data_IF_572881381177
#
_entry.id   IF_572881381177
#
_cell.length_a   1.000
_cell.length_b   1.000
_cell.length_c   1.000
_cell.angle_alpha   90.00
_cell.angle_beta   90.00
_cell.angle_gamma   90.00
#
_symmetry.space_group_name_H-M   'P 1'
#
loop_
_entity.id
_entity.type
_entity.pdbx_description
1 polymer ?
#
# COMPACT_ATOMS: atom_id res chain seq x y z
N UNK A 1 36.85 -37.66 35.95
CA UNK A 1 37.04 -36.83 35.67
C UNK A 1 36.87 -35.95 34.27
N UNK A 2 36.80 -37.18 32.97
CA UNK A 2 36.50 -36.56 31.89
C UNK A 2 35.14 -35.59 31.63
N UNK A 3 34.14 -35.64 32.04
CA UNK A 3 33.23 -34.80 32.25
C UNK A 3 33.50 -33.73 32.40
N UNK A 4 34.43 -33.21 33.35
CA UNK A 4 34.88 -32.14 33.83
C UNK A 4 35.36 -31.17 32.72
N UNK A 5 36.49 -32.08 31.92
CA UNK A 5 37.46 -31.21 30.62
C UNK A 5 36.36 -31.05 29.51
N UNK A 6 35.49 -31.81 29.27
CA UNK A 6 34.29 -31.19 28.41
C UNK A 6 33.47 -30.57 28.43
N UNK A 7 32.97 -30.45 29.82
CA UNK A 7 32.27 -29.53 29.64
C UNK A 7 32.63 -27.57 29.67
N UNK A 8 33.76 -27.12 30.08
CA UNK A 8 34.45 -25.97 30.17
C UNK A 8 34.72 -25.66 29.10
N UNK A 9 35.06 -26.33 27.69
CA UNK A 9 35.18 -25.80 26.53
C UNK A 9 33.66 -25.68 25.71
N UNK A 10 32.73 -26.92 25.92
CA UNK A 10 31.29 -26.45 25.41
C UNK A 10 30.69 -25.47 26.16
N UNK A 11 31.06 -24.66 27.88
CA UNK A 11 30.52 -23.87 28.02
C UNK A 11 31.34 -22.17 27.65
N UNK A 12 32.60 -22.12 27.60
CA UNK A 12 32.93 -21.02 26.64
C UNK A 12 32.73 -20.82 25.12
N UNK A 13 32.48 -21.99 24.36
CA UNK A 13 31.80 -22.03 22.84
C UNK A 13 30.24 -21.08 23.23
N UNK A 14 29.94 -21.53 23.61
CA UNK A 14 27.95 -21.06 24.33
C UNK A 14 28.51 -19.85 24.25
N UNK A 15 29.45 -19.62 25.39
CA UNK A 15 29.17 -17.86 26.28
C UNK A 15 29.94 -17.34 24.77
N UNK A 16 30.91 -17.43 23.56
CA UNK A 16 31.57 -16.68 22.79
C UNK A 16 30.55 -16.78 21.66
N UNK A 17 29.86 -17.90 21.38
CA UNK A 17 28.61 -17.51 20.42
C UNK A 17 27.49 -16.88 20.95
N UNK A 18 27.16 -16.52 22.42
CA UNK A 18 26.25 -15.87 22.60
C UNK A 18 26.79 -14.04 22.42
N UNK A 19 27.83 -13.82 23.25
CA UNK A 19 28.58 -12.42 23.27
C UNK A 19 28.67 -12.26 21.39
N UNK A 20 29.11 -12.89 21.34
CA UNK A 20 29.35 -12.61 19.07
C UNK A 20 27.94 -12.39 18.70
N UNK A 21 26.63 -13.05 19.06
CA UNK A 21 25.69 -13.08 18.43
C UNK A 21 24.81 -11.87 19.32
N UNK A 22 25.05 -11.10 20.63
CA UNK A 22 24.50 -10.41 21.10
C UNK A 22 25.35 -8.91 20.26
N UNK A 23 26.34 -8.99 19.53
CA UNK A 23 27.58 -8.22 19.36
C UNK A 23 26.70 -7.98 17.97
N UNK A 24 26.55 -8.84 16.89
CA UNK A 24 25.91 -8.99 15.81
C UNK A 24 24.57 -8.11 15.75
N UNK A 25 23.28 -8.49 16.86
CA UNK A 25 22.69 -7.78 17.03
C UNK A 25 22.47 -6.40 17.48
N UNK A 26 23.44 -5.81 17.81
CA UNK A 26 23.65 -4.66 18.44
C UNK A 26 24.31 -3.99 16.94
N UNK A 27 25.07 -4.29 16.13
CA UNK A 27 26.21 -3.97 15.75
C UNK A 27 24.74 -3.62 14.22
N UNK A 28 23.47 -4.47 13.90
CA UNK A 28 22.84 -4.74 12.70
C UNK A 28 21.72 -3.68 13.58
N UNK A 29 21.41 -3.55 14.91
CA UNK A 29 20.67 -2.67 15.13
C UNK A 29 20.57 -1.12 14.83
N UNK A 30 22.18 -0.55 14.91
CA UNK A 30 22.65 0.75 14.77
C UNK A 30 23.13 0.82 12.63
N UNK A 31 23.32 -0.14 12.53
CA UNK A 31 23.53 -0.37 10.41
C UNK A 31 22.08 0.01 10.04
N UNK A 32 21.14 -0.60 10.41
CA UNK A 32 19.67 -0.80 9.61
C UNK A 32 19.01 0.70 10.10
N UNK A 33 19.85 1.40 10.91
CA UNK A 33 19.07 2.89 11.42
C UNK A 33 19.51 4.40 10.48
N UNK A 34 21.02 3.84 10.93
CA UNK A 34 22.03 4.79 10.33
C UNK A 34 22.44 4.47 8.84
N UNK A 35 21.98 3.43 8.21
CA UNK A 35 22.07 3.54 6.70
C UNK A 35 20.67 3.42 6.30
N UNK A 36 19.45 3.71 7.38
CA UNK A 36 17.94 3.38 7.02
C UNK A 36 17.52 2.54 5.97
N UNK A 37 17.75 1.21 6.55
CA UNK A 37 17.73 0.12 5.93
C UNK A 37 16.39 -0.35 5.72
N UNK A 38 15.59 -0.40 4.69
CA UNK A 38 14.45 -0.05 4.39
C UNK A 38 13.46 -1.72 4.99
N UNK A 39 13.38 -2.50 6.32
CA UNK A 39 12.99 -3.44 6.74
C UNK A 39 12.17 -2.97 7.87
N UNK A 40 11.41 -3.93 8.52
CA UNK A 40 10.68 -4.29 9.57
C UNK A 40 12.08 -4.43 10.70
N UNK A 41 11.24 -3.75 11.64
CA UNK A 41 12.22 -3.85 13.02
C UNK A 41 11.46 -5.09 13.87
N UNK A 42 12.04 -5.91 14.30
CA UNK A 42 12.03 -6.67 15.65
C UNK A 42 10.99 -5.91 16.79
N UNK A 43 10.07 -6.70 17.02
CA UNK A 43 8.51 -5.46 17.46
C UNK A 43 8.75 -6.16 19.50
N UNK A 44 10.12 -6.94 19.28
CA UNK A 44 9.86 -8.57 20.83
C UNK A 44 8.86 -8.83 21.55
N UNK A 45 7.63 -8.85 20.56
CA UNK A 45 6.59 -9.77 21.39
C UNK A 45 6.35 -10.72 19.87
N UNK A 46 5.08 -11.79 20.59
CA UNK A 46 4.97 -12.70 19.98
C UNK A 46 2.98 -12.59 18.85
N UNK A 47 3.21 -11.57 18.98
CA UNK A 47 1.94 -10.55 18.20
C UNK A 47 3.18 -10.22 16.84
N UNK A 48 1.87 -10.43 15.72
CA UNK A 48 2.39 -9.97 14.50
C UNK A 48 3.50 -10.88 13.71
N UNK A 49 3.58 -12.24 13.80
CA UNK A 49 3.68 -13.21 13.29
C UNK A 49 3.45 -13.51 12.06
N UNK A 50 2.52 -13.11 11.77
CA UNK A 50 1.93 -13.60 10.41
C UNK A 50 1.81 -12.25 9.48
N UNK A 51 1.91 -12.12 8.07
CA UNK A 51 1.60 -11.09 7.13
C UNK A 51 0.22 -10.70 7.49
N UNK A 52 0.30 -9.12 7.03
CA UNK A 52 -1.51 -8.50 7.73
C UNK A 52 -2.28 -8.87 6.34
N UNK A 53 -1.32 -8.58 5.13
CA UNK A 53 -2.27 -8.49 3.73
C UNK A 53 -1.91 -9.83 3.25
N UNK A 54 -3.50 -10.64 3.45
CA UNK A 54 -3.81 -12.23 2.16
C UNK A 54 -4.53 -11.96 1.22
N UNK A 55 -4.41 -13.03 0.54
CA UNK A 55 -5.76 -13.13 -0.57
C UNK A 55 -6.48 -14.03 0.44
N UNK A 56 -8.15 -13.28 0.69
CA UNK A 56 -8.97 -13.69 1.54
C UNK A 56 -10.24 -13.21 0.93
N UNK A 57 -10.78 -12.70 -0.28
CA UNK A 57 -11.62 -12.31 -1.20
C UNK A 57 -11.66 -12.87 -2.65
N UNK A 58 -12.90 -13.50 -2.81
CA UNK A 58 -12.67 -14.04 -4.17
C UNK A 58 -12.85 -13.28 -5.33
N UNK A 59 -13.12 -11.93 -5.31
CA UNK A 59 -13.38 -11.01 -6.08
C UNK A 59 -12.36 -9.79 -6.26
N UNK A 60 -11.85 -9.93 -5.13
CA UNK A 60 -10.74 -8.50 -5.14
C UNK A 60 -9.45 -8.95 -4.68
N UNK A 61 -9.43 -10.09 -4.04
CA UNK A 61 -8.04 -10.72 -3.69
C UNK A 61 -7.66 -10.26 -1.82
N UNK A 62 -6.90 -9.54 -2.25
CA UNK A 62 -6.46 -8.92 -1.07
C UNK A 62 -6.98 -8.21 0.03
N UNK A 63 -7.50 -9.21 1.53
CA UNK A 63 -7.99 -8.63 2.62
C UNK A 63 -7.10 -8.40 3.76
N UNK A 64 -7.50 -8.29 4.99
CA UNK A 64 -6.90 -8.42 6.35
C UNK A 64 -8.02 -8.95 7.04
N UNK A 65 -7.52 -10.02 7.71
CA UNK A 65 -8.16 -11.32 8.68
C UNK A 65 -9.53 -10.26 9.57
N UNK A 66 -10.77 -10.84 9.74
CA UNK A 66 -11.43 -9.49 10.67
C UNK A 66 -10.97 -9.91 12.17
N UNK A 67 -11.18 -8.42 12.71
CA UNK A 67 -10.72 -8.35 13.98
C UNK A 67 -9.14 -8.51 14.19
N UNK A 68 -8.31 -8.49 13.65
CA UNK A 68 -6.69 -8.66 13.56
C UNK A 68 -6.03 -7.83 14.14
N UNK A 69 -5.30 -7.73 15.21
CA UNK A 69 -4.26 -6.31 15.26
C UNK A 69 -2.79 -7.20 14.76
N UNK A 70 -2.44 -5.99 14.06
CA UNK A 70 -0.61 -6.03 13.17
C UNK A 70 0.13 -4.72 13.41
N UNK A 71 0.88 -4.52 14.81
CA UNK A 71 2.21 -3.85 14.86
C UNK A 71 3.25 -3.76 14.15
N UNK A 72 3.04 -2.96 12.93
CA UNK A 72 4.27 -2.46 12.24
C UNK A 72 5.45 -1.61 12.77
N UNK A 73 6.55 -1.89 12.82
CA UNK A 73 7.88 -1.01 12.95
C UNK A 73 8.98 -1.27 12.12
N UNK A 74 9.02 0.10 11.72
CA UNK A 74 10.09 0.57 10.77
C UNK A 74 11.12 1.41 11.84
N UNK A 75 12.61 2.12 10.79
CA UNK A 75 13.01 2.62 11.95
C UNK A 75 12.52 4.20 11.42
N UNK A 76 11.11 4.69 11.10
CA UNK A 76 10.61 6.01 11.04
C UNK A 76 9.26 5.95 11.49
N UNK A 77 8.92 4.95 11.65
CA UNK A 77 7.55 4.65 12.41
C UNK A 77 7.42 3.35 13.42
N UNK A 78 6.44 3.48 14.23
CA UNK A 78 5.66 1.97 14.76
C UNK A 78 4.52 2.30 15.39
N UNK A 79 3.34 1.48 14.86
CA UNK A 79 2.14 1.65 15.07
C UNK A 79 1.52 0.36 14.94
N UNK A 80 0.11 0.43 15.25
CA UNK A 80 -0.42 -0.40 15.71
C UNK A 80 -2.00 -0.50 14.55
N UNK A 81 -1.88 -1.71 13.50
CA UNK A 81 -3.26 -1.46 12.47
C UNK A 81 -4.35 -2.42 13.64
N UNK A 82 -5.30 -2.41 13.09
CA UNK A 82 -6.40 -2.69 13.92
C UNK A 82 -7.70 -3.04 12.56
N UNK A 83 -8.25 -3.98 12.68
CA UNK A 83 -9.21 -4.38 11.65
C UNK A 83 -10.77 -4.79 12.23
N UNK A 84 -11.85 -3.81 11.16
CA UNK A 84 -13.27 -4.23 11.92
C UNK A 84 -13.36 -5.70 11.29
N UNK A 85 -14.71 -5.89 11.96
CA UNK A 85 -15.62 -7.06 11.54
C UNK A 85 -15.37 -7.45 9.79
N UNK A 86 -15.19 -6.80 9.14
CA UNK A 86 -15.35 -7.18 7.43
C UNK A 86 -13.57 -7.14 7.18
N UNK A 87 -12.51 -6.61 8.00
CA UNK A 87 -11.22 -6.79 7.46
C UNK A 87 -10.42 -5.90 6.89
N UNK A 88 -11.34 -4.69 7.36
CA UNK A 88 -10.92 -3.49 6.62
C UNK A 88 -9.95 -2.53 7.78
N UNK A 89 -8.99 -1.97 7.98
CA UNK A 89 -8.53 -0.76 8.95
C UNK A 89 -9.38 -0.02 8.95
N UNK A 90 -10.76 0.39 9.89
CA UNK A 90 -11.94 1.00 9.53
C UNK A 90 -12.46 1.11 10.91
N UNK A 91 -13.50 1.90 11.46
CA UNK A 91 -14.44 1.42 12.04
C UNK A 91 -15.39 0.60 11.82
N UNK A 92 -16.16 -0.19 12.84
CA UNK A 92 -17.63 -0.74 12.04
C UNK A 92 -18.44 -0.15 11.48
N UNK A 93 -18.96 -0.71 10.23
CA UNK A 93 -20.00 0.06 9.08
C UNK A 93 -20.74 -0.74 8.69
N UNK A 94 -22.52 -0.42 9.63
CA UNK A 94 -23.30 -0.57 8.95
C UNK A 94 -23.27 -0.92 7.48
N UNK A 95 -24.41 -1.55 6.97
CA UNK A 95 -24.59 -1.43 5.82
C UNK A 95 -25.50 -0.66 4.82
N UNK A 96 -26.19 -0.42 5.92
CA UNK A 96 -27.48 0.46 5.86
C UNK A 96 -27.58 1.52 6.70
N UNK A 97 -27.63 2.95 6.62
CA UNK A 97 -27.82 3.91 7.38
C UNK A 97 -28.44 5.64 6.50
N UNK A 98 -28.67 6.28 7.03
CA UNK A 98 -29.19 7.10 6.46
C UNK A 98 -28.25 8.48 6.82
N UNK A 99 -27.17 8.30 7.40
CA UNK A 99 -26.36 8.83 7.58
C UNK A 99 -25.78 9.26 6.32
N UNK A 100 -24.97 10.70 6.18
CA UNK A 100 -24.12 10.86 4.93
C UNK A 100 -22.84 10.07 5.38
N UNK A 101 -23.06 9.58 3.87
CA UNK A 101 -20.99 8.90 3.90
C UNK A 101 -20.35 9.30 2.75
N UNK A 102 -19.03 8.67 2.54
CA UNK A 102 -18.37 8.63 1.49
C UNK A 102 -17.33 7.28 1.60
N UNK A 103 -17.33 6.53 0.34
CA UNK A 103 -16.58 5.72 -0.02
C UNK A 103 -15.12 6.16 -0.33
N UNK A 104 -13.84 5.68 0.45
CA UNK A 104 -12.52 6.08 -0.06
C UNK A 104 -11.93 4.56 -0.73
N UNK A 105 -11.75 4.31 -2.24
CA UNK A 105 -10.99 3.67 -2.71
C UNK A 105 -9.63 3.80 -2.78
N UNK A 106 -8.37 3.03 -2.69
CA UNK A 106 -7.44 3.25 -3.16
C UNK A 106 -6.62 1.86 -2.51
N UNK A 107 -5.12 1.98 -2.69
CA UNK A 107 -3.86 0.80 -2.33
C UNK A 107 -3.84 2.21 -0.73
N UNK A 108 -2.46 0.73 -0.20
CA UNK A 108 -1.58 1.41 0.36
C UNK A 108 -1.92 3.12 1.19
N UNK A 109 -1.69 4.03 0.35
CA UNK A 109 -2.04 5.64 0.29
C UNK A 109 -3.34 5.58 1.41
N UNK A 110 -4.40 5.08 0.51
CA UNK A 110 -5.98 5.25 1.84
C UNK A 110 -6.03 4.67 2.69
N UNK A 111 -5.38 3.26 2.67
CA UNK A 111 -5.34 2.41 3.82
C UNK A 111 -4.67 3.16 5.20
N UNK A 112 -3.62 4.00 4.90
CA UNK A 112 -2.81 4.76 5.64
C UNK A 112 -1.56 4.39 6.25
N UNK A 113 -1.16 3.11 5.59
CA UNK A 113 0.00 2.34 5.96
C UNK A 113 1.13 3.68 6.57
N UNK A 114 1.72 2.99 7.64
CA UNK A 114 3.03 3.75 8.67
C UNK A 114 2.30 5.30 9.70
N UNK A 115 0.81 5.70 9.29
CA UNK A 115 0.39 6.41 10.13
C UNK A 115 -0.87 5.76 11.51
N UNK A 116 -0.43 6.65 12.46
CA UNK A 116 -1.77 6.09 13.36
C UNK A 116 -3.38 6.52 12.78
N UNK A 117 -4.73 5.70 13.15
CA UNK A 117 -5.71 5.92 12.54
C UNK A 117 -6.42 7.00 12.09
N UNK A 118 -5.93 8.18 13.16
CA UNK A 118 -6.68 9.01 13.32
C UNK A 118 -5.87 10.24 12.86
N UNK A 119 -4.57 10.00 12.42
CA UNK A 119 -3.87 10.76 11.71
C UNK A 119 -3.48 10.63 9.63
N UNK A 120 -4.16 9.29 9.67
CA UNK A 120 -4.63 8.86 8.11
C UNK A 120 -5.90 9.62 7.45
N UNK A 121 -6.07 10.14 6.19
CA UNK A 121 -7.40 10.55 5.41
C UNK A 121 -8.54 10.98 5.40
N UNK A 122 -8.41 9.76 5.67
CA UNK A 122 -9.95 9.43 5.69
C UNK A 122 -10.27 9.65 7.15
N UNK A 123 -9.98 9.10 8.04
CA UNK A 123 -10.06 9.98 9.27
C UNK A 123 -10.15 11.37 9.89
N UNK A 124 -9.18 12.28 8.64
CA UNK A 124 -9.44 13.78 8.60
C UNK A 124 -10.15 14.11 8.16
N UNK A 125 -10.32 13.56 7.40
CA UNK A 125 -11.58 14.03 6.67
C UNK A 125 -13.16 13.80 7.30
N UNK A 126 -12.87 12.80 7.88
CA UNK A 126 -13.93 12.58 8.53
C UNK A 126 -14.34 13.08 9.76
N UNK A 127 -13.44 13.03 10.44
CA UNK A 127 -13.56 14.36 11.63
C UNK A 127 -14.12 15.90 11.31
N UNK A 128 -13.46 16.04 10.02
CA UNK A 128 -13.34 17.54 9.88
C UNK A 128 -14.95 18.17 9.22
N UNK A 129 -15.71 16.69 8.19
CA UNK A 129 -16.63 16.61 7.84
C UNK A 129 -17.79 16.67 8.32
N UNK A 130 -17.85 15.98 9.63
CA UNK A 130 -18.59 15.04 10.34
C UNK A 130 -19.28 13.98 9.69
N UNK A 131 -18.75 13.57 8.37
CA UNK A 131 -19.50 12.40 7.39
C UNK A 131 -18.21 11.11 7.70
N UNK A 132 -18.69 10.19 7.63
CA UNK A 132 -18.16 9.15 7.70
C UNK A 132 -17.62 8.78 6.26
N UNK A 133 -16.19 8.47 6.04
CA UNK A 133 -15.09 7.84 5.22
C UNK A 133 -14.72 6.43 5.21
N UNK A 134 -15.65 5.59 5.03
CA UNK A 134 -15.57 4.48 4.46
C UNK A 134 -13.90 4.08 4.09
N UNK A 135 -13.43 3.51 4.85
CA UNK A 135 -12.28 3.13 4.29
C UNK A 135 -11.83 1.56 3.30
N UNK A 136 -11.69 1.29 2.30
CA UNK A 136 -11.57 0.43 1.76
C UNK A 136 -10.71 0.23 0.80
N UNK A 137 -9.46 1.07 1.24
CA UNK A 137 -8.01 1.34 0.90
C UNK A 137 -7.40 0.00 1.41
N UNK A 138 -6.52 -0.86 0.42
CA UNK A 138 -5.72 -2.24 0.47
C UNK A 138 -4.37 -2.26 0.60
N UNK A 139 -3.09 -2.20 1.11
CA UNK A 139 -1.96 -2.07 0.11
C UNK A 139 -1.89 -3.71 -0.07
N UNK A 140 -0.63 -4.30 -0.49
CA UNK A 140 -0.33 -5.54 -0.63
C UNK A 140 -0.74 -5.77 -2.24
N UNK A 141 -0.27 -5.49 -2.66
CA UNK A 141 -0.54 -5.06 -4.64
C UNK A 141 -1.87 -5.15 -4.93
N UNK A 142 -2.66 -3.87 -4.63
CA UNK A 142 -4.15 -3.82 -5.26
C UNK A 142 -4.28 -2.34 -5.60
N UNK A 143 -4.47 -2.73 -7.15
CA UNK A 143 -4.40 -1.67 -7.71
C UNK A 143 -5.96 -1.43 -8.95
N UNK A 144 -5.44 -0.56 -9.45
CA UNK A 144 -6.97 0.04 -10.18
C UNK A 144 -8.23 -1.03 -10.54
N UNK A 145 -7.95 -2.13 -11.18
CA UNK A 145 -9.21 -3.61 -11.29
C UNK A 145 -9.32 -3.93 -9.64
N UNK A 146 -8.88 -3.94 -8.78
CA UNK A 146 -9.09 -4.62 -7.57
C UNK A 146 -9.76 -3.07 -6.90
N UNK A 147 -9.49 -2.08 -7.10
CA UNK A 147 -10.45 -0.65 -6.49
C UNK A 147 -11.84 -0.72 -7.45
N UNK A 148 -12.35 -1.35 -8.64
CA UNK A 148 -13.28 -1.84 -9.53
C UNK A 148 -13.79 -2.83 -8.49
N UNK A 149 -13.10 -3.99 -8.63
CA UNK A 149 -13.22 -5.08 -8.43
C UNK A 149 -14.25 -5.09 -6.40
N UNK A 150 -13.77 -4.23 -5.54
CA UNK A 150 -13.79 -4.07 -4.04
C UNK A 150 -15.17 -3.26 -4.38
N UNK A 151 -15.16 -1.74 -5.23
CA UNK A 151 -16.51 -0.99 -5.32
C UNK A 151 -17.59 -2.07 -5.36
N UNK A 152 -17.35 -3.02 -6.86
CA UNK A 152 -18.52 -3.38 -7.59
C UNK A 152 -18.89 -4.82 -6.61
N UNK A 153 -18.76 -5.37 -6.04
CA UNK A 153 -18.92 -6.43 -5.38
C UNK A 153 -19.13 -6.54 -3.52
N UNK A 154 -18.53 -5.42 -3.29
CA UNK A 154 -18.50 -5.35 -1.74
C UNK A 154 -19.26 -3.61 -1.25
N UNK A 155 -18.14 -2.79 -1.65
CA UNK A 155 -18.42 -1.34 -1.23
C UNK A 155 -19.68 -0.88 -1.61
N UNK A 156 -20.08 -0.65 -2.96
CA UNK A 156 -21.32 -0.14 -3.44
C UNK A 156 -22.15 -0.68 -2.59
N UNK A 157 -22.31 -1.86 -1.78
CA UNK A 157 -23.73 -2.24 -0.94
C UNK A 157 -23.84 -1.33 0.23
N UNK A 158 -22.54 -0.94 1.06
CA UNK A 158 -23.09 0.33 1.82
C UNK A 158 -23.45 1.63 1.23
N UNK A 159 -24.56 2.23 1.82
CA UNK A 159 -25.47 2.96 1.87
C UNK A 159 -24.28 4.34 1.72
N UNK A 160 -23.99 4.94 0.31
CA UNK A 160 -23.35 6.03 0.96
C UNK A 160 -23.92 7.17 -0.64
N UNK A 161 -23.22 8.24 -0.17
CA UNK A 161 -23.85 9.81 -1.13
C UNK A 161 -22.54 9.94 -2.38
N UNK A 162 -20.91 9.71 -2.02
CA UNK A 162 -20.01 10.34 -3.04
C UNK A 162 -18.72 8.84 -2.47
N UNK A 163 -18.33 8.73 -3.81
CA UNK A 163 -16.89 8.29 -3.85
C UNK A 163 -15.29 9.00 -4.40
N UNK A 164 -14.77 8.41 -3.31
CA UNK A 164 -13.32 9.03 -3.55
C UNK A 164 -12.22 7.90 -4.29
N UNK A 165 -11.44 7.69 -4.93
CA UNK A 165 -10.84 7.09 -5.69
C UNK A 165 -9.15 7.81 -5.66
N UNK A 166 -8.40 7.25 -4.55
CA UNK A 166 -6.81 7.53 -4.48
C UNK A 166 -6.54 6.73 -5.57
N UNK A 167 -5.33 7.58 -6.75
CA UNK A 167 -4.66 6.75 -7.91
C UNK A 167 -3.29 7.24 -7.02
N UNK A 168 -2.58 6.00 -7.23
CA UNK A 168 -0.68 5.87 -7.26
C UNK A 168 -0.42 5.08 -8.62
N UNK A 169 0.03 6.53 -9.17
CA UNK A 169 0.73 6.14 -10.29
C UNK A 169 2.26 5.42 -10.46
N UNK A 170 2.28 5.29 -9.70
CA UNK A 170 3.68 4.80 -9.43
C UNK A 170 3.96 3.35 -8.83
N UNK A 171 2.70 2.61 -8.12
CA UNK A 171 2.59 1.37 -8.46
C UNK A 171 1.11 0.63 -8.64
N UNK A 172 0.38 2.25 -9.15
CA UNK A 172 -1.22 1.29 -9.44
C UNK A 172 -0.92 0.55 -11.22
N UNK A 173 -0.05 1.22 -11.81
CA UNK A 173 0.32 0.59 -13.34
C UNK A 173 1.17 -0.54 -13.32
N UNK A 174 2.03 -0.69 -11.74
CA UNK A 174 2.31 -2.25 -11.93
C UNK A 174 1.56 -3.37 -11.21
N UNK A 175 1.11 -2.90 -10.24
CA UNK A 175 0.00 -3.76 -9.76
C UNK A 175 -0.90 -4.05 -10.73
N UNK A 176 -1.63 -3.58 -11.33
CA UNK A 176 -2.63 -3.72 -11.92
C UNK A 176 -2.12 -4.20 -13.70
N UNK A 177 -0.66 -4.43 -13.92
CA UNK A 177 -0.05 -5.53 -14.97
C UNK A 177 0.11 -6.83 -15.45
N UNK A 178 -0.67 -7.63 -15.80
CA UNK A 178 -0.76 -9.29 -15.24
C UNK A 178 0.77 -9.62 -15.66
N UNK A 179 1.53 -9.13 -17.07
CA UNK A 179 2.57 -9.69 -17.31
C UNK A 179 3.64 -9.52 -16.09
N UNK A 180 3.89 -8.66 -15.37
CA UNK A 180 4.47 -8.27 -14.21
C UNK A 180 4.49 -8.56 -13.22
N UNK A 181 3.08 -9.23 -13.00
CA UNK A 181 2.41 -9.89 -12.07
C UNK A 181 3.24 -11.26 -12.26
N UNK A 182 2.89 -12.00 -13.30
CA UNK A 182 3.56 -13.19 -13.44
C UNK A 182 5.07 -13.51 -13.23
N UNK A 183 5.46 -12.51 -13.24
CA UNK A 183 7.15 -12.46 -13.23
C UNK A 183 7.46 -11.78 -11.73
N UNK A 184 7.09 -11.42 -10.76
CA UNK A 184 7.26 -10.61 -9.96
C UNK A 184 6.01 -10.41 -8.93
N UNK A 185 4.97 -10.81 -9.21
CA UNK A 185 3.61 -10.59 -8.21
C UNK A 185 3.16 -11.56 -6.60
N UNK A 186 4.52 -12.84 -7.20
CA UNK A 186 5.00 -14.33 -5.90
C UNK A 186 3.54 -15.05 -5.87
N UNK A 187 2.83 -15.18 -6.89
CA UNK A 187 1.74 -16.33 -7.47
C UNK A 187 0.28 -15.82 -6.33
N UNK A 188 0.18 -14.63 -6.13
CA UNK A 188 -1.29 -13.71 -5.28
C UNK A 188 -1.92 -14.37 -6.34
N UNK A 189 -3.40 -14.44 -5.56
CA UNK A 189 -4.47 -14.78 -5.94
C UNK A 189 -5.43 -13.16 -6.25
N UNK A 190 -4.89 -12.35 -7.46
CA UNK A 190 -5.45 -11.13 -7.56
C UNK A 190 -6.19 -11.06 -9.13
N UNK A 191 -7.34 -9.87 -9.62
CA UNK A 191 -7.94 -9.92 -10.73
C UNK A 191 -6.89 -8.91 -11.42
N UNK A 192 -7.15 -9.08 -13.02
CA UNK A 192 -6.19 -8.29 -13.81
C UNK A 192 -7.50 -8.32 -14.98
N UNK A 193 -8.17 -7.23 -15.67
CA UNK A 193 -8.04 -6.48 -17.12
C UNK A 193 -7.82 -7.16 -18.32
N UNK A 194 -7.88 -8.58 -19.00
CA UNK A 194 -7.75 -8.74 -20.10
C UNK A 194 -8.24 -8.37 -21.22
N UNK A 195 -7.72 -7.83 -22.63
CA UNK A 195 -8.24 -7.68 -23.63
C UNK A 195 -7.32 -6.16 -24.07
N UNK A 196 -8.20 -5.34 -24.79
CA UNK A 196 -7.84 -4.13 -25.04
C UNK A 196 -9.12 -3.26 -25.22
N UNK A 197 -9.05 -1.64 -25.11
CA UNK A 197 -10.15 -1.14 -24.65
C UNK A 197 -11.12 -0.73 -25.87
N UNK A 198 -12.26 -0.88 -25.63
CA UNK A 198 -12.74 -0.73 -24.43
C UNK A 198 -13.75 -2.20 -23.60
N UNK A 199 -13.10 -3.60 -24.72
CA UNK A 199 -13.23 -4.61 -24.52
C UNK A 199 -12.59 -5.71 -23.83
N UNK A 200 -13.10 -5.39 -22.15
CA UNK A 200 -12.22 -6.29 -21.11
C UNK A 200 -12.66 -7.29 -20.75
N UNK A 201 -11.79 -8.68 -20.33
CA UNK A 201 -12.49 -9.77 -19.95
C UNK A 201 -11.79 -9.83 -18.16
N UNK A 202 -12.37 -10.21 -17.25
CA UNK A 202 -11.46 -10.38 -16.11
C UNK A 202 -10.99 -11.60 -15.86
N UNK A 203 -9.31 -11.56 -15.51
CA UNK A 203 -9.07 -13.00 -15.62
C UNK A 203 -8.23 -12.60 -13.80
N UNK A 204 -7.32 -14.13 -13.54
CA UNK A 204 -7.14 -14.27 -12.28
C UNK A 204 -5.98 -14.89 -12.40
N UNK A 205 -5.02 -14.63 -11.77
CA UNK A 205 -3.58 -14.77 -11.23
C UNK A 205 -3.46 -16.85 -11.46
N UNK A 206 -4.27 -17.09 -10.47
CA UNK A 206 -4.64 -18.60 -9.97
C UNK A 206 -6.20 -18.63 -9.91
N UNK A 207 -5.79 -20.18 -10.34
CA UNK A 207 -7.31 -20.48 -10.90
C UNK A 207 -8.27 -20.64 -9.69
N UNK A 208 -8.07 -20.37 -8.41
CA UNK A 208 -8.32 -20.32 -7.06
C UNK A 208 -7.25 -19.70 -6.47
N UNK A 209 -8.26 -19.16 -4.94
CA UNK A 209 -7.63 -18.26 -3.64
C UNK A 209 -7.01 -19.22 -2.91
N UNK A 210 -7.50 -20.34 -3.38
CA UNK A 210 -6.48 -21.68 -2.69
C UNK A 210 -5.29 -21.80 -2.89
N UNK A 211 -5.14 -21.43 -4.22
CA UNK A 211 -3.40 -21.63 -4.58
C UNK A 211 -2.79 -20.43 -4.44
N UNK A 212 -3.17 -19.15 -3.55
CA UNK A 212 -2.46 -17.98 -3.62
C UNK A 212 -1.45 -18.65 -2.38
N UNK A 213 0.04 -17.81 -2.75
CA UNK A 213 1.16 -18.36 -1.46
C UNK A 213 0.65 -16.82 -0.66
N UNK A 214 -0.05 -15.92 -0.66
CA UNK A 214 -0.27 -14.89 0.50
C UNK A 214 -1.73 -15.40 1.27
N UNK A 215 -1.99 -16.60 1.22
CA UNK A 215 -3.20 -17.41 2.48
C UNK A 215 -2.44 -17.23 3.97
N UNK A 216 -2.89 -17.13 4.58
CA UNK A 216 -2.54 -17.16 6.19
C UNK A 216 -2.42 -18.60 6.41
N UNK A 217 -1.30 -18.94 6.69
CA UNK A 217 -0.84 -20.09 7.28
C UNK A 217 0.31 -20.26 8.93
N UNK A 218 -0.12 -20.81 9.55
CA UNK A 218 0.48 -21.20 11.17
C UNK A 218 2.13 -20.87 10.63
N UNK A 219 2.86 -19.97 10.84
CA UNK A 219 3.91 -20.45 11.31
C UNK A 219 4.85 -20.76 12.63
N UNK A 220 6.08 -21.64 12.51
CA UNK A 220 6.49 -21.87 13.42
C UNK A 220 7.10 -21.79 14.83
N UNK A 221 7.19 -21.54 15.87
CA UNK A 221 7.68 -21.06 17.19
C UNK A 221 8.99 -20.70 16.88
N UNK A 222 10.01 -21.28 16.03
CA UNK A 222 11.45 -20.58 15.89
C UNK A 222 11.22 -19.68 14.71
N UNK A 223 10.29 -19.57 13.59
CA UNK A 223 10.18 -18.70 12.69
C UNK A 223 9.47 -17.43 13.45
N UNK A 224 8.84 -17.73 14.57
CA UNK A 224 7.84 -16.23 15.18
C UNK A 224 9.05 -15.99 16.25
N UNK A 225 10.19 -16.28 16.87
CA UNK A 225 10.86 -15.60 17.88
C UNK A 225 11.82 -15.30 16.84
N UNK A 226 11.91 -15.75 15.58
CA UNK A 226 13.50 -14.94 14.57
C UNK A 226 12.99 -13.56 13.98
N UNK A 227 11.71 -13.90 13.69
CA UNK A 227 11.37 -12.48 12.93
C UNK A 227 11.17 -11.52 13.87
N UNK A 228 10.85 -11.69 15.06
CA UNK A 228 10.22 -10.57 16.15
C UNK A 228 11.29 -9.89 17.00
N UNK A 229 12.21 -11.42 17.05
CA UNK A 229 13.15 -10.70 18.32
C UNK A 229 14.84 -10.64 17.51
N UNK A 230 14.98 -10.52 16.47
CA UNK A 230 16.62 -10.52 15.59
C UNK A 230 16.34 -9.56 14.63
N UNK A 231 17.53 -8.78 14.86
CA UNK A 231 17.56 -7.85 13.41
C UNK A 231 18.58 -8.79 12.05
N UNK A 232 19.20 -9.75 12.98
CA UNK A 232 20.05 -10.69 11.48
C UNK A 232 19.06 -11.33 10.81
N UNK A 233 18.13 -11.98 11.62
CA UNK A 233 17.22 -12.45 10.86
C UNK A 233 15.96 -11.83 9.80
N UNK A 234 15.65 -10.62 10.02
CA UNK A 234 15.00 -10.00 9.55
C UNK A 234 15.96 -9.24 8.18
N UNK A 235 17.62 -8.95 8.47
CA UNK A 235 18.14 -8.67 7.86
C UNK A 235 18.73 -9.94 6.26
N UNK A 236 18.60 -11.13 6.86
CA UNK A 236 18.89 -11.85 6.03
C UNK A 236 17.53 -12.18 5.18
N UNK A 237 16.62 -12.10 5.42
CA UNK A 237 15.27 -11.98 4.65
C UNK A 237 14.89 -10.87 3.62
N UNK A 238 15.65 -9.92 3.95
CA UNK A 238 15.77 -8.63 3.27
C UNK A 238 16.74 -8.76 1.79
N UNK A 239 18.01 -9.54 2.43
CA UNK A 239 19.05 -10.01 1.74
C UNK A 239 18.80 -10.45 0.59
N UNK A 240 17.72 -11.55 0.84
CA UNK A 240 17.24 -12.81 -0.20
C UNK A 240 16.36 -12.24 -0.93
N UNK A 241 15.63 -11.14 -0.65
CA UNK A 241 14.83 -10.00 -1.58
C UNK A 241 15.15 -9.44 -2.14
N UNK A 242 16.36 -8.98 -1.72
CA UNK A 242 17.60 -7.95 -2.63
C UNK A 242 17.93 -8.95 -3.98
N UNK A 243 18.73 -9.98 -3.68
CA UNK A 243 19.11 -10.96 -4.20
C UNK A 243 18.45 -11.38 -5.32
N UNK A 244 17.27 -11.75 -5.14
CA UNK A 244 16.21 -11.95 -6.09
C UNK A 244 15.63 -11.38 -7.22
N UNK A 245 15.65 -9.66 -6.43
CA UNK A 245 15.16 -8.68 -7.64
C UNK A 245 16.21 -8.25 -8.50
N UNK A 246 17.19 -8.65 -7.78
CA UNK A 246 18.48 -8.43 -8.95
C UNK A 246 18.91 -9.07 -10.14
N UNK A 247 18.69 -10.99 -9.89
CA UNK A 247 18.29 -10.90 -10.46
C UNK A 247 17.36 -11.24 -11.42
N UNK A 248 16.66 -10.56 -11.61
CA UNK A 248 15.63 -9.50 -12.70
C UNK A 248 16.45 -8.98 -13.69
N UNK A 249 16.08 -9.04 -14.84
CA UNK A 249 16.59 -8.64 -15.80
C UNK A 249 16.43 -7.14 -15.98
N UNK A 250 17.24 -5.63 -16.16
CA UNK A 250 16.73 -4.70 -16.28
C UNK A 250 15.97 -4.07 -16.80
N UNK A 251 15.69 -4.83 -18.50
CA UNK A 251 14.95 -4.76 -19.03
C UNK A 251 13.67 -5.01 -18.71
N UNK A 252 12.90 -6.18 -17.91
CA UNK A 252 11.85 -6.78 -17.18
C UNK A 252 11.72 -6.16 -16.27
N UNK A 253 12.61 -5.45 -15.06
CA UNK A 253 12.65 -4.80 -13.98
C UNK A 253 11.53 -3.29 -14.90
N UNK A 254 10.13 -2.66 -14.99
CA UNK A 254 10.03 -1.51 -15.07
C UNK A 254 11.42 -0.86 -14.56
N UNK A 255 12.25 0.20 -15.53
CA UNK A 255 12.88 1.00 -15.46
C UNK A 255 12.51 2.52 -14.76
N UNK A 256 12.51 2.20 -13.28
CA UNK A 256 11.66 3.13 -12.64
C UNK A 256 13.08 3.96 -12.54
N UNK A 257 14.11 4.04 -13.17
CA UNK A 257 15.62 4.41 -12.99
C UNK A 257 15.43 5.69 -14.10
N UNK A 258 14.33 4.96 -14.91
CA UNK A 258 14.33 6.56 -16.52
C UNK A 258 13.64 7.63 -16.39
N UNK A 259 12.58 7.27 -15.92
CA UNK A 259 10.99 8.46 -16.01
C UNK A 259 10.11 7.46 -15.27
N UNK A 260 9.83 8.79 -14.40
CA UNK A 260 8.44 8.56 -13.42
C UNK A 260 6.85 8.00 -13.63
N UNK A 261 6.22 7.54 -13.46
CA UNK A 261 5.31 6.67 -14.01
C UNK A 261 4.11 8.21 -14.44
N UNK A 262 4.09 9.37 -13.92
CA UNK A 262 3.25 10.41 -14.45
C UNK A 262 3.77 10.92 -15.65
N UNK A 263 4.98 10.37 -16.33
CA UNK A 263 5.59 10.50 -17.34
C UNK A 263 5.68 9.58 -18.36
N UNK A 264 5.99 8.73 -18.42
CA UNK A 264 6.23 7.17 -18.92
C UNK A 264 4.86 6.36 -18.20
N UNK A 265 4.09 5.57 -19.08
CA UNK A 265 3.40 4.79 -19.14
C UNK A 265 2.60 4.27 -20.55
N UNK A 266 2.18 3.69 -20.49
CA UNK A 266 1.86 2.43 -21.97
C UNK A 266 0.56 2.63 -21.62
N UNK A 267 0.12 2.88 -22.84
CA UNK A 267 -1.49 2.98 -23.56
C UNK A 267 -2.16 1.66 -22.53
N UNK A 268 -1.84 0.97 -22.56
CA UNK A 268 -2.68 -0.46 -21.85
C UNK A 268 -2.83 -0.16 -20.27
N UNK A 269 -1.73 0.45 -20.06
CA UNK A 269 -1.37 0.79 -18.67
C UNK A 269 -2.97 1.57 -18.28
N UNK A 270 -2.79 2.73 -19.56
CA UNK A 270 -3.76 3.79 -18.84
C UNK A 270 -5.21 3.37 -19.41
N UNK A 271 -5.27 2.53 -20.33
CA UNK A 271 -6.53 2.16 -20.97
C UNK A 271 -7.48 1.28 -19.71
N UNK A 272 -6.78 0.25 -19.20
CA UNK A 272 -6.49 -0.62 -17.29
C UNK A 272 -7.63 0.78 -16.83
N UNK A 273 -6.43 1.33 -15.98
CA UNK A 273 -7.11 2.47 -14.99
C UNK A 273 -8.28 3.26 -15.74
N UNK A 274 -8.06 3.91 -16.80
CA UNK A 274 -9.16 4.45 -17.56
C UNK A 274 -10.70 3.77 -17.02
N UNK A 275 -10.36 2.33 -17.93
CA UNK A 275 -11.63 1.47 -17.47
C UNK A 275 -11.73 1.47 -16.54
N UNK A 276 -11.61 1.24 -15.27
CA UNK A 276 -11.67 0.95 -14.05
C UNK A 276 -12.54 1.80 -13.65
N UNK A 277 -12.09 3.71 -13.73
CA UNK A 277 -12.36 4.59 -13.19
C UNK A 277 -13.97 5.10 -13.89
N UNK A 278 -14.11 4.81 -15.77
CA UNK A 278 -15.39 4.64 -16.26
C UNK A 278 -16.58 3.57 -15.43
N UNK A 279 -16.27 2.53 -15.02
CA UNK A 279 -16.71 1.12 -14.91
C UNK A 279 -17.41 2.10 -13.01
N UNK A 280 -16.22 2.44 -12.17
CA UNK A 280 -16.67 2.72 -10.93
C UNK A 280 -17.83 3.95 -11.41
N UNK A 281 -17.43 5.25 -11.74
CA UNK A 281 -18.39 6.16 -12.26
C UNK A 281 -20.13 5.76 -12.25
N UNK A 282 -20.00 4.85 -13.59
CA UNK A 282 -21.23 3.78 -13.88
C UNK A 282 -21.90 3.22 -13.26
N UNK A 283 -20.88 2.10 -12.04
CA UNK A 283 -21.74 1.82 -11.25
C UNK A 283 -22.37 3.22 -9.90
N UNK A 284 -21.39 4.39 -9.58
CA UNK A 284 -21.77 5.11 -9.06
C UNK A 284 -23.53 5.85 -9.37
N UNK A 285 -23.51 5.97 -10.45
CA UNK A 285 -24.43 6.66 -10.68
C UNK A 285 -24.46 7.86 -11.12
N UNK A 286 -25.60 8.82 -10.10
CA UNK A 286 -25.67 10.27 -9.86
C UNK A 286 -24.66 10.56 -8.84
N UNK A 287 -24.37 9.54 -7.93
CA UNK A 287 -23.48 9.87 -6.65
C UNK A 287 -22.13 11.03 -7.57
N UNK A 288 -21.80 11.82 -6.58
CA UNK A 288 -20.75 12.25 -6.97
C UNK A 288 -19.50 11.70 -6.78
N UNK A 289 -18.48 11.49 -8.42
CA UNK A 289 -16.72 11.07 -7.61
C UNK A 289 -16.08 11.72 -7.54
N UNK A 290 -14.91 11.44 -7.42
CA UNK A 290 -13.58 12.56 -7.52
C UNK A 290 -12.44 11.18 -7.53
N UNK A 291 -11.42 11.46 -8.41
CA UNK A 291 -10.21 11.14 -8.59
C UNK A 291 -9.55 11.65 -7.83
N UNK A 292 -8.06 11.14 -7.56
CA UNK A 292 -7.18 11.97 -7.05
C UNK A 292 -5.74 11.06 -7.20
N UNK A 293 -5.02 12.23 -8.22
CA UNK A 293 -3.76 11.30 -8.64
C UNK A 293 -2.86 11.46 -7.26
N UNK A 294 -1.80 10.57 -6.39
CA UNK A 294 -0.82 10.50 -5.67
C UNK A 294 0.15 10.79 -6.27
N UNK A 295 1.51 11.89 -5.59
CA UNK A 295 2.56 12.27 -6.12
C UNK A 295 3.84 11.20 -4.97
N UNK A 296 4.87 10.75 -5.52
CA UNK A 296 5.48 10.64 -4.36
C UNK A 296 6.82 11.12 -4.42
N UNK A 297 8.10 11.00 -4.14
CA UNK A 297 9.00 11.95 -3.84
C UNK A 297 9.99 12.05 -5.45
N UNK A 298 9.70 11.02 -6.29
CA UNK A 298 10.74 11.08 -7.62
C UNK A 298 9.54 11.67 -8.80
N UNK A 299 8.90 11.62 -8.50
CA UNK A 299 7.47 12.58 -9.20
C UNK A 299 7.26 13.76 -9.06
N UNK A 300 7.34 14.36 -7.97
CA UNK A 300 7.78 15.98 -7.56
C UNK A 300 9.29 16.35 -8.58
N UNK A 301 10.37 15.59 -8.02
CA UNK A 301 11.56 15.63 -8.67
C UNK A 301 11.58 16.24 -9.86
N UNK A 302 10.76 15.44 -10.64
CA UNK A 302 10.64 14.85 -11.96
C UNK A 302 10.06 15.86 -12.48
N UNK A 303 9.22 16.25 -12.14
CA UNK A 303 7.96 17.63 -12.54
C UNK A 303 9.04 18.94 -12.47
N UNK A 304 9.62 18.79 -11.34
CA UNK A 304 10.24 20.68 -11.47
C UNK A 304 11.46 20.82 -12.32
N UNK A 305 12.02 19.90 -12.67
CA UNK A 305 12.51 19.45 -14.48
C UNK A 305 12.45 19.64 -15.39
N UNK A 306 10.96 18.98 -15.67
CA UNK A 306 10.77 18.82 -16.78
C UNK A 306 9.04 19.72 -17.06
N UNK A 307 8.41 19.79 -16.00
CA UNK A 307 6.98 21.32 -15.74
C UNK A 307 6.18 20.08 -16.70
N UNK A 308 6.07 19.50 -17.02
CA UNK A 308 4.52 18.33 -18.05
C UNK A 308 4.25 16.93 -17.21
N UNK A 309 3.16 17.24 -16.79
CA UNK A 309 2.31 16.38 -16.31
C UNK A 309 1.38 15.48 -17.02
N UNK A 310 1.84 14.68 -18.52
CA UNK A 310 1.37 14.34 -19.61
C UNK A 310 0.04 13.50 -18.77
N UNK A 311 -0.02 12.46 -17.64
CA UNK A 311 -1.18 11.38 -16.86
C UNK A 311 -2.06 12.53 -16.92
N UNK A 312 -1.64 13.81 -15.82
CA UNK A 312 -2.85 14.16 -15.31
C UNK A 312 -3.85 14.82 -16.24
N UNK A 313 -3.30 15.58 -17.94
CA UNK A 313 -3.72 15.93 -18.66
C UNK A 313 -4.66 14.78 -19.13
N UNK A 314 -4.60 13.44 -19.44
CA UNK A 314 -5.18 12.20 -20.23
C UNK A 314 -6.40 12.17 -19.24
N UNK A 315 -6.12 11.89 -17.72
CA UNK A 315 -6.65 11.66 -16.50
C UNK A 315 -8.17 12.82 -16.71
N UNK A 316 -7.66 14.23 -16.31
CA UNK A 316 -8.48 15.20 -16.78
C UNK A 316 -9.68 15.04 -17.78
N UNK A 317 -8.88 14.87 -18.66
CA UNK A 317 -9.73 14.98 -19.63
C UNK A 317 -11.11 13.55 -20.01
N UNK A 318 -10.50 12.16 -19.69
CA UNK A 318 -11.34 11.18 -18.58
C UNK A 318 -12.29 11.76 -18.33
N UNK A 319 -12.09 12.20 -17.22
CA UNK A 319 -12.98 12.61 -15.80
C UNK A 319 -14.23 13.35 -16.53
N UNK A 320 -13.50 14.45 -16.96
CA UNK A 320 -14.24 15.45 -17.79
C UNK A 320 -15.44 14.81 -18.78
N UNK A 321 -15.27 13.69 -19.35
CA UNK A 321 -15.62 13.17 -20.13
C UNK A 321 -17.20 12.46 -19.48
N UNK A 322 -16.69 11.61 -18.42
CA UNK A 322 -17.72 11.35 -17.76
C UNK A 322 -18.80 12.22 -16.31
N UNK A 323 -18.35 13.30 -16.12
CA UNK A 323 -18.86 13.95 -15.13
C UNK A 323 -18.03 13.26 -13.85
N UNK A 324 -16.81 13.22 -13.42
CA UNK A 324 -15.87 13.01 -12.21
C UNK A 324 -14.87 14.09 -12.07
N UNK A 325 -14.78 14.54 -11.07
CA UNK A 325 -13.48 15.63 -10.58
C UNK A 325 -12.62 14.92 -10.38
N UNK A 326 -11.41 15.42 -10.65
CA UNK A 326 -10.32 15.29 -10.78
C UNK A 326 -9.31 16.11 -10.53
N UNK A 327 -8.71 15.41 -9.25
CA UNK A 327 -7.55 16.63 -8.63
C UNK A 327 -6.22 15.42 -8.34
N UNK A 328 -5.17 16.71 -9.59
CA UNK A 328 -3.57 16.10 -9.44
C UNK A 328 -3.05 16.91 -8.40
N UNK A 329 -2.41 15.79 -7.79
CA UNK A 329 -2.17 16.97 -5.87
C UNK A 329 -0.08 16.44 -6.21
N UNK A 330 -0.16 16.48 -7.55
CA UNK A 330 1.45 16.92 -8.13
C UNK A 330 2.11 18.79 -8.15
N UNK A 331 1.17 18.95 -8.23
CA UNK A 331 1.65 20.71 -8.48
C UNK A 331 1.32 21.58 -7.33
N UNK A 332 0.52 20.82 -6.86
CA UNK A 332 0.67 21.67 -5.53
C UNK A 332 1.61 21.26 -4.32
N UNK A 333 2.40 20.74 -4.97
CA UNK A 333 4.00 21.04 -4.39
C UNK A 333 5.06 21.31 -5.00
N UNK A 334 4.17 22.79 -5.63
CA UNK A 334 5.21 23.86 -6.76
C UNK A 334 6.27 24.08 -5.66
N UNK A 335 5.19 25.07 -4.59
CA UNK A 335 6.02 26.53 -3.66
C UNK A 335 6.49 25.55 -2.81
N UNK A 336 6.71 23.76 -2.64
CA UNK A 336 7.46 23.34 -1.79
C UNK A 336 9.14 23.47 -1.47
N UNK A 337 9.73 23.84 -0.45
CA UNK A 337 10.91 23.61 -0.63
C UNK A 337 11.00 22.23 -0.49
N UNK A 338 12.56 21.42 -0.51
CA UNK A 338 13.04 20.08 -0.56
C UNK A 338 12.84 19.16 1.20
N UNK A 339 12.88 20.40 1.80
CA UNK A 339 12.13 19.85 3.37
C UNK A 339 11.00 19.86 3.53
N UNK A 340 10.30 20.80 3.00
CA UNK A 340 8.57 20.86 3.14
C UNK A 340 7.83 19.48 2.08
N UNK A 341 8.53 19.10 1.01
CA UNK A 341 7.53 18.13 0.35
C UNK A 341 8.42 16.31 0.65
N UNK A 342 10.03 16.40 1.12
CA UNK A 342 9.96 15.50 1.73
C UNK A 342 9.36 15.24 3.41
N UNK A 343 8.67 16.23 3.99
CA UNK A 343 7.97 16.24 4.91
C UNK A 343 6.53 15.09 4.48
N UNK A 344 6.22 15.00 3.49
CA UNK A 344 4.91 14.78 3.21
C UNK A 344 4.95 12.74 3.28
N UNK A 345 6.54 12.30 3.10
CA UNK A 345 6.32 11.23 3.29
C UNK A 345 7.27 10.52 4.44
N UNK A 346 6.88 8.97 4.60
CA UNK A 346 7.87 8.48 5.81
C UNK A 346 8.79 8.07 5.17
N UNK A 347 10.04 8.71 5.81
CA UNK A 347 11.81 8.17 5.42
C UNK A 347 11.87 7.05 4.91
N UNK A 348 11.55 5.81 5.86
CA UNK A 348 11.94 4.42 5.38
C UNK A 348 11.26 3.73 4.29
N UNK A 349 9.74 4.59 3.71
CA UNK A 349 9.30 4.00 2.97
C UNK A 349 8.62 4.39 2.08
N UNK A 350 8.44 5.89 1.94
CA UNK A 350 7.90 6.63 1.03
C UNK A 350 6.29 6.54 0.51
N UNK A 351 5.82 6.04 1.37
CA UNK A 351 4.29 6.33 2.45
C UNK A 351 3.90 7.75 2.77
N UNK A 352 3.08 7.83 2.70
CA UNK A 352 2.46 9.64 3.18
C UNK A 352 2.76 9.23 4.92
N UNK A 353 3.65 10.42 5.46
CA UNK A 353 3.66 11.04 6.86
C UNK A 353 2.68 11.44 7.23
N UNK A 354 2.01 11.91 8.32
CA UNK A 354 0.52 12.64 8.91
C UNK A 354 1.02 13.84 7.96
N UNK A 355 1.99 13.94 8.18
CA UNK A 355 1.96 15.63 7.00
C UNK A 355 1.37 15.36 5.80
N UNK A 356 1.72 14.38 4.54
CA UNK A 356 1.44 14.10 3.71
C UNK A 356 -0.16 14.10 3.78
N UNK A 357 -0.99 13.13 4.59
CA UNK A 357 -1.91 13.05 5.08
C UNK A 357 -2.96 14.17 5.15
N UNK A 358 -2.46 14.97 6.01
CA UNK A 358 -3.27 16.61 6.06
C UNK A 358 -3.14 17.48 4.93
N UNK A 359 -1.90 17.16 4.16
CA UNK A 359 -1.50 18.11 2.86
C UNK A 359 -2.86 17.59 1.84
N UNK A 360 -3.20 16.51 1.53
CA UNK A 360 -3.87 15.48 0.74
C UNK A 360 -5.51 15.92 1.11
N UNK A 361 -5.77 16.01 2.53
CA UNK A 361 -6.87 16.52 3.28
C UNK A 361 -7.38 17.99 2.97
N UNK A 362 -6.23 18.72 2.73
CA UNK A 362 -6.77 20.49 2.81
C UNK A 362 -6.91 20.19 1.03
N UNK A 363 -6.55 19.87 0.14
CA UNK A 363 -6.54 20.14 -1.69
C UNK A 363 -7.94 19.05 -2.02
N UNK A 364 -8.31 18.09 -1.33
CA UNK A 364 -9.07 17.35 -1.51
C UNK A 364 -10.72 17.82 -1.18
N UNK A 365 -10.64 18.17 -0.11
CA UNK A 365 -11.42 19.27 1.11
C UNK A 365 -12.14 20.04 0.09
N UNK A 366 -10.78 20.93 -0.45
CA UNK A 366 -10.85 22.40 -1.24
C UNK A 366 -11.67 22.13 -2.74
N UNK A 367 -11.21 20.66 -2.61
CA UNK A 367 -11.35 20.67 -4.75
C UNK A 367 -12.64 19.86 -4.37
N UNK A 368 -13.46 19.01 -3.61
CA UNK A 368 -14.20 18.10 -4.19
C UNK A 368 -15.76 18.67 -3.65
N UNK A 369 -16.57 19.56 -5.34
CA UNK A 369 -17.74 19.47 -4.34
C UNK A 369 -18.61 18.77 -3.49
N UNK A 370 -18.76 17.91 -3.51
CA UNK A 370 -19.38 17.51 -2.88
C UNK A 370 -19.46 17.98 -0.94
N UNK A 371 -17.91 18.35 -0.69
CA UNK A 371 -17.81 18.86 0.57
C UNK A 371 -17.89 20.67 0.47
N UNK A 372 -18.58 21.18 -0.84
CA UNK A 372 -18.76 22.51 -0.66
C UNK A 372 -20.26 22.74 -0.21
N UNK A 373 -21.04 21.42 -0.26
CA UNK A 373 -22.51 21.49 -0.41
C UNK A 373 -23.48 21.75 0.74
#
# INVERSE_FOLDING_TARGET
MLKKYLFKPIKNLIIIVGITFLLLEIILAIYIRTAEIKIELPTYTFQNTQNFWFDLDENFGTLHLPNDEYRQKKYCFDVVYSTNSAGFRDAERELNTTAKRVIALGDSFTEGIGVEVENRLTNLLEKDKNIPHLNFGLAGNFGPTQYLMMYKTLARNYSHEAVLVGILPSNDFIDDDYEVSLKVGGDRYQPFLKGDYPSYELMYHTDSIHKSKARPIKQSFIHKLLKNFTHSYNMYRYLRVMQRVKAIPEDKLLDASKIPSYFNFTEKQFNRMRYSIEEIKKLAGNRPVMVYSIPIEKEIKAYREHGKNPLAKRLQAVCDSINVEYLDLLPKTDRFTEAEYKALFLSCDGHWSEAGNAFAKKHIESFFSYYKR
#
